data_IF_758385569123
#
_entry.id   IF_758385569123
#
_cell.length_a   1.000
_cell.length_b   1.000
_cell.length_c   1.000
_cell.angle_alpha   90.00
_cell.angle_beta   90.00
_cell.angle_gamma   90.00
#
_symmetry.space_group_name_H-M   'P 1'
#
loop_
_entity.id
_entity.type
_entity.pdbx_description
1 polymer ?
#
# COMPACT_ATOMS: atom_id res chain seq x y z
N UNK A 1 14.70 -22.84 8.22
CA UNK A 1 13.20 -22.38 7.32
C UNK A 1 12.36 -21.80 8.41
N UNK A 2 12.37 -20.85 9.25
CA UNK A 2 11.67 -20.59 10.25
C UNK A 2 9.70 -20.75 10.34
N UNK A 3 9.05 -21.36 10.82
CA UNK A 3 7.80 -22.13 10.72
C UNK A 3 6.79 -21.09 12.03
N UNK A 4 7.49 -20.64 12.63
CA UNK A 4 6.61 -19.89 13.79
C UNK A 4 6.76 -18.81 14.49
N UNK A 5 5.93 -17.86 15.10
CA UNK A 5 6.00 -16.53 15.18
C UNK A 5 7.21 -16.52 15.92
N UNK A 6 7.53 -16.96 17.33
CA UNK A 6 8.23 -17.08 18.22
C UNK A 6 10.05 -17.55 17.45
N UNK A 7 10.36 -18.25 16.41
CA UNK A 7 11.20 -18.22 15.83
C UNK A 7 11.62 -17.16 14.97
N UNK A 8 10.56 -16.54 14.36
CA UNK A 8 10.81 -15.13 13.94
C UNK A 8 11.19 -13.50 14.66
N UNK A 9 10.31 -13.70 16.12
CA UNK A 9 10.51 -12.71 16.85
C UNK A 9 12.05 -13.06 17.25
N UNK A 10 12.85 -14.10 17.47
CA UNK A 10 14.04 -14.79 18.20
C UNK A 10 15.35 -14.22 16.59
N UNK A 11 14.86 -14.14 15.69
CA UNK A 11 15.42 -13.61 14.15
C UNK A 11 15.57 -12.05 14.27
N UNK A 12 14.43 -11.60 14.78
CA UNK A 12 14.47 -10.09 14.79
C UNK A 12 15.34 -9.37 16.25
N UNK A 13 15.02 -10.25 17.26
CA UNK A 13 16.00 -9.71 18.05
C UNK A 13 17.43 -10.16 18.28
N UNK A 14 17.74 -11.27 17.81
CA UNK A 14 19.15 -11.38 17.46
C UNK A 14 19.61 -10.37 16.39
N UNK A 15 19.04 -9.67 15.34
CA UNK A 15 19.04 -8.18 14.52
C UNK A 15 19.35 -6.91 14.86
N UNK A 16 18.46 -6.62 16.30
CA UNK A 16 18.10 -5.52 16.78
C UNK A 16 18.36 -5.82 18.53
N UNK A 17 18.86 -5.17 18.99
CA UNK A 17 18.80 -4.93 20.96
C UNK A 17 17.30 -4.23 21.26
N UNK A 18 17.01 -3.51 20.30
CA UNK A 18 15.94 -2.67 21.08
C UNK A 18 14.66 -3.13 20.59
N UNK A 19 14.27 -4.39 19.98
CA UNK A 19 13.40 -5.77 19.46
C UNK A 19 13.73 -6.59 20.74
N UNK A 20 15.03 -7.01 20.34
CA UNK A 20 15.19 -7.81 21.85
C UNK A 20 14.89 -7.32 23.64
N UNK A 21 14.75 -5.62 23.44
CA UNK A 21 14.49 -5.60 24.69
C UNK A 21 12.79 -5.38 24.50
N UNK A 22 12.01 -5.68 23.88
CA UNK A 22 11.04 -5.33 23.83
C UNK A 22 9.68 -6.63 24.38
N UNK A 23 10.27 -7.93 24.35
CA UNK A 23 10.53 -9.07 25.16
C UNK A 23 8.46 -9.06 23.98
N UNK A 24 8.53 -9.10 22.93
CA UNK A 24 7.65 -9.65 22.30
C UNK A 24 7.11 -11.45 22.16
N UNK A 25 7.65 -11.81 22.61
CA UNK A 25 7.08 -13.49 23.39
C UNK A 25 6.18 -13.49 24.02
N UNK A 26 6.29 -12.66 25.54
CA UNK A 26 5.03 -12.35 26.71
C UNK A 26 4.15 -11.84 26.35
N UNK A 27 3.90 -11.86 25.11
CA UNK A 27 2.41 -10.47 24.40
C UNK A 27 1.99 -11.35 22.97
N UNK A 28 3.00 -12.15 22.69
CA UNK A 28 2.48 -12.83 21.45
C UNK A 28 2.63 -14.02 21.50
N UNK A 29 1.40 -14.99 20.87
CA UNK A 29 1.28 -16.31 21.12
C UNK A 29 2.21 -16.79 20.46
N UNK A 30 3.26 -17.59 20.35
CA UNK A 30 3.84 -18.97 19.58
C UNK A 30 2.63 -19.59 18.70
N UNK A 31 2.96 -19.36 17.40
CA UNK A 31 1.68 -19.52 16.05
C UNK A 31 2.69 -19.96 15.02
N UNK A 32 1.99 -20.95 14.27
CA UNK A 32 2.27 -21.25 12.81
C UNK A 32 2.64 -20.06 11.27
N UNK A 33 3.57 -20.10 11.31
CA UNK A 33 3.54 -18.46 9.76
C UNK A 33 2.95 -19.22 8.80
N UNK A 34 1.55 -18.27 8.49
CA UNK A 34 1.25 -18.58 6.92
C UNK A 34 1.24 -17.71 6.03
N UNK A 35 1.72 -18.21 4.55
CA UNK A 35 1.53 -16.92 3.62
C UNK A 35 2.56 -15.66 3.79
N UNK A 36 2.26 -14.68 4.21
CA UNK A 36 2.58 -13.50 3.98
C UNK A 36 3.77 -13.55 5.29
N UNK A 37 3.27 -13.66 5.95
CA UNK A 37 4.50 -13.70 7.57
C UNK A 37 5.24 -15.17 7.44
N UNK A 38 5.13 -15.93 6.82
CA UNK A 38 6.29 -16.68 6.31
C UNK A 38 6.99 -16.63 5.60
N UNK A 39 6.74 -15.86 4.18
CA UNK A 39 7.86 -14.95 3.15
C UNK A 39 8.21 -14.01 4.08
N UNK A 40 7.75 -13.08 4.39
CA UNK A 40 8.84 -12.05 5.75
C UNK A 40 9.73 -12.69 6.02
N UNK A 41 9.04 -13.95 7.23
CA UNK A 41 10.12 -14.56 8.66
C UNK A 41 11.47 -15.06 7.42
N UNK A 42 11.28 -15.46 6.31
CA UNK A 42 12.15 -16.51 5.41
C UNK A 42 12.66 -15.75 4.68
N UNK A 43 12.75 -14.21 4.57
CA UNK A 43 13.87 -12.71 4.18
C UNK A 43 14.58 -12.69 5.08
N UNK A 44 15.95 -12.67 4.56
CA UNK A 44 17.07 -12.09 5.40
C UNK A 44 16.96 -10.58 5.33
N UNK A 45 16.82 -9.88 3.98
CA UNK A 45 16.92 -8.32 3.78
C UNK A 45 15.36 -7.83 4.26
N UNK A 46 14.13 -8.49 4.62
CA UNK A 46 13.03 -8.09 5.10
C UNK A 46 12.74 -7.89 5.95
N UNK A 47 13.66 -8.54 6.98
CA UNK A 47 13.78 -9.38 8.45
C UNK A 47 14.75 -8.08 8.77
N UNK A 48 16.22 -7.49 7.99
CA UNK A 48 17.09 -6.40 8.47
C UNK A 48 16.18 -4.99 8.10
N UNK A 49 15.60 -4.78 7.15
CA UNK A 49 14.58 -3.55 7.16
C UNK A 49 13.90 -3.31 8.13
N UNK A 50 13.16 -4.65 8.39
CA UNK A 50 11.96 -4.47 9.59
C UNK A 50 13.05 -3.97 10.99
N UNK A 51 14.14 -4.89 11.24
CA UNK A 51 15.21 -4.20 12.54
C UNK A 51 15.56 -2.72 12.19
N UNK A 52 16.13 -2.39 11.26
CA UNK A 52 16.48 -1.52 10.84
C UNK A 52 15.91 0.07 11.21
N UNK A 53 14.18 -0.17 10.83
CA UNK A 53 13.22 0.66 10.78
C UNK A 53 12.90 0.78 12.58
N UNK A 54 12.85 -0.27 13.26
CA UNK A 54 12.37 0.32 14.46
C UNK A 54 13.67 0.44 15.12
N UNK A 55 14.90 -0.10 15.14
CA UNK A 55 15.98 0.84 15.59
C UNK A 55 16.11 1.96 15.36
N UNK A 56 15.67 2.79 14.43
CA UNK A 56 15.98 4.06 13.87
C UNK A 56 14.62 4.77 14.71
N UNK A 57 13.33 4.20 14.67
CA UNK A 57 12.07 4.61 15.11
C UNK A 57 12.28 5.17 16.82
N UNK A 58 12.70 4.03 17.12
CA UNK A 58 13.35 4.31 18.64
C UNK A 58 14.54 5.08 19.58
N UNK A 59 15.60 4.63 18.47
CA UNK A 59 16.82 5.24 19.07
C UNK A 59 16.93 7.05 18.21
N UNK A 60 16.17 7.20 17.54
CA UNK A 60 16.06 9.10 17.26
C UNK A 60 14.65 9.75 17.81
N UNK A 61 13.99 8.77 18.53
CA UNK A 61 13.02 8.97 19.21
C UNK A 61 11.77 9.50 18.59
N UNK A 62 11.40 8.87 17.11
CA UNK A 62 10.66 8.99 16.07
C UNK A 62 9.24 8.21 16.91
N UNK A 63 9.59 6.98 17.36
CA UNK A 63 8.37 6.62 18.39
C UNK A 63 8.82 6.45 19.25
N UNK A 64 7.68 5.91 20.01
CA UNK A 64 7.92 5.66 21.60
C UNK A 64 7.70 3.93 21.60
N UNK A 65 8.97 3.69 22.51
CA UNK A 65 8.71 1.89 22.67
C UNK A 65 7.50 1.22 22.51
N UNK A 66 6.47 1.89 23.28
CA UNK A 66 5.36 0.90 23.78
C UNK A 66 4.78 1.15 21.84
N UNK A 67 4.44 1.99 21.38
CA UNK A 67 4.14 1.87 19.48
C UNK A 67 4.98 2.02 18.89
N UNK A 68 6.15 1.04 18.79
CA UNK A 68 6.92 0.52 17.79
C UNK A 68 6.71 -0.70 18.42
N UNK A 69 6.60 -1.48 19.44
CA UNK A 69 5.98 -2.50 20.02
C UNK A 69 4.63 -2.81 19.43
N UNK A 70 3.77 -1.90 19.42
CA UNK A 70 2.76 -2.05 19.21
C UNK A 70 2.53 -2.47 17.43
N UNK A 71 3.42 -1.83 17.00
CA UNK A 71 3.39 -2.14 15.46
C UNK A 71 3.97 -3.19 15.09
N UNK A 72 5.42 -4.02 16.01
CA UNK A 72 5.75 -5.29 15.60
C UNK A 72 4.19 -6.51 16.03
N UNK A 73 3.66 -5.81 16.88
CA UNK A 73 2.49 -7.05 17.32
C UNK A 73 1.49 -7.02 16.19
N UNK A 74 1.57 -5.90 15.65
CA UNK A 74 0.45 -6.00 14.76
C UNK A 74 0.99 -6.88 13.12
N UNK A 75 2.64 -6.60 13.00
CA UNK A 75 3.36 -7.53 12.07
C UNK A 75 3.18 -8.79 11.95
N UNK A 76 3.03 -9.36 13.37
CA UNK A 76 2.63 -11.07 13.60
C UNK A 76 1.44 -10.73 14.00
N UNK A 77 0.57 -10.42 13.71
CA UNK A 77 -0.93 -10.24 13.67
C UNK A 77 -2.00 -10.51 12.27
N UNK A 78 -3.00 -9.99 12.05
CA UNK A 78 -3.40 -9.96 10.84
C UNK A 78 -3.32 -9.23 10.00
N UNK A 79 -2.61 -8.24 9.93
CA UNK A 79 -2.30 -6.86 9.34
C UNK A 79 -0.83 -7.12 9.04
N UNK A 80 -0.20 -8.48 8.71
CA UNK A 80 1.19 -8.65 8.35
C UNK A 80 1.92 -7.52 7.27
N UNK A 81 0.95 -7.36 5.87
CA UNK A 81 1.60 -6.34 4.99
C UNK A 81 1.33 -4.73 4.78
N UNK A 82 0.30 -4.73 5.37
CA UNK A 82 0.35 -3.35 6.06
C UNK A 82 0.64 -2.37 7.04
N UNK A 83 1.52 -3.07 7.73
CA UNK A 83 2.55 -2.83 8.66
C UNK A 83 3.88 -2.93 8.05
N UNK A 84 4.42 -3.87 7.51
CA UNK A 84 5.39 -4.35 6.99
C UNK A 84 5.51 -2.68 5.69
N UNK A 85 4.64 -2.32 5.23
CA UNK A 85 4.85 -1.03 4.09
C UNK A 85 4.65 0.14 4.79
N UNK A 86 3.92 0.24 6.26
CA UNK A 86 4.46 1.22 7.39
C UNK A 86 5.84 1.15 7.67
N UNK A 87 6.34 0.17 8.32
CA UNK A 87 7.80 0.05 8.88
C UNK A 87 8.88 0.45 7.46
N UNK A 88 8.29 -0.34 6.08
CA UNK A 88 8.90 0.13 5.15
C UNK A 88 9.32 1.46 4.46
N UNK A 89 8.15 2.31 4.88
CA UNK A 89 8.23 4.04 4.49
C UNK A 89 8.58 4.32 5.83
N UNK A 90 8.65 4.15 6.81
CA UNK A 90 9.54 4.76 8.32
C UNK A 90 11.10 3.90 8.11
N UNK A 91 11.29 3.32 7.46
CA UNK A 91 13.19 2.91 7.06
C UNK A 91 13.20 4.23 6.03
N UNK A 92 12.38 3.97 4.85
CA UNK A 92 13.19 5.23 3.83
C UNK A 92 12.70 6.59 4.05
N UNK A 93 12.13 6.84 4.88
CA UNK A 93 11.97 8.36 5.61
C UNK A 93 13.37 8.65 6.61
N UNK A 94 13.42 7.83 7.31
CA UNK A 94 15.07 7.96 7.90
C UNK A 94 15.46 7.40 7.15
N UNK A 95 16.33 7.36 6.14
CA UNK A 95 17.19 7.25 5.65
C UNK A 95 17.39 8.48 4.60
N UNK A 96 16.68 8.68 4.13
CA UNK A 96 17.07 10.34 3.83
C UNK A 96 16.28 11.23 4.73
N UNK A 97 17.09 10.98 6.10
CA UNK A 97 17.41 11.76 7.17
C UNK A 97 16.23 12.89 7.32
N UNK A 98 14.42 12.64 7.27
CA UNK A 98 13.24 12.87 7.74
C UNK A 98 12.67 12.85 8.67
N UNK A 99 12.68 13.69 9.95
CA UNK A 99 12.16 13.60 10.84
C UNK A 99 10.66 13.75 11.32
N UNK A 100 10.51 12.66 11.79
CA UNK A 100 9.13 12.55 11.74
C UNK A 100 8.84 11.93 13.05
N UNK A 101 7.23 12.12 13.09
CA UNK A 101 6.90 11.55 14.47
C UNK A 101 5.64 10.74 14.43
N UNK A 102 5.30 9.72 14.39
CA UNK A 102 4.56 8.18 14.33
C UNK A 102 3.29 8.17 15.15
N UNK A 103 2.47 7.57 14.42
CA UNK A 103 1.32 6.97 15.34
C UNK A 103 0.21 8.41 16.00
N UNK A 104 0.06 9.10 15.19
CA UNK A 104 -0.28 10.48 15.20
C UNK A 104 -1.90 10.42 15.94
N UNK A 105 -2.52 10.87 17.26
CA UNK A 105 -3.81 10.65 17.53
C UNK A 105 -4.40 12.34 16.85
N UNK A 106 -5.51 12.21 16.38
CA UNK A 106 -6.15 13.15 16.16
C UNK A 106 -7.38 13.14 16.34
N UNK A 107 -8.17 13.70 17.10
CA UNK A 107 -9.35 14.43 17.06
C UNK A 107 -10.62 14.16 16.09
N UNK A 108 -11.54 14.16 15.68
CA UNK A 108 -12.84 14.43 15.08
C UNK A 108 -13.05 16.03 14.19
N UNK A 109 -12.13 16.77 14.99
CA UNK A 109 -12.21 18.22 14.93
C UNK A 109 -11.43 17.97 13.66
N UNK A 110 -10.12 17.79 13.54
CA UNK A 110 -8.98 17.99 12.42
C UNK A 110 -8.88 16.74 11.67
N UNK A 111 -9.26 15.81 11.75
CA UNK A 111 -9.45 14.48 10.15
C UNK A 111 -11.16 14.58 9.85
N UNK A 112 -11.34 14.22 8.73
CA UNK A 112 -12.78 13.74 8.22
C UNK A 112 -13.34 13.00 8.86
N UNK A 113 -13.11 11.66 9.54
CA UNK A 113 -13.59 10.64 10.34
C UNK A 113 -14.45 11.32 11.27
N UNK A 114 -15.26 10.96 11.55
CA UNK A 114 -16.45 11.05 12.56
C UNK A 114 -16.05 10.84 14.05
N UNK A 115 -15.32 9.63 14.46
CA UNK A 115 -14.97 9.33 15.28
C UNK A 115 -12.92 9.46 15.64
N UNK A 116 -12.78 10.53 14.87
CA UNK A 116 -10.86 10.66 15.09
C UNK A 116 -10.12 10.05 14.28
N UNK A 117 -8.93 9.63 14.19
CA UNK A 117 -8.20 8.68 13.47
C UNK A 117 -6.80 8.53 14.43
N UNK A 118 -5.65 7.37 14.26
CA UNK A 118 -4.65 7.75 14.17
C UNK A 118 -3.80 7.43 13.05
N UNK A 119 -2.99 8.60 12.75
CA UNK A 119 -2.38 8.69 11.50
C UNK A 119 -1.00 8.16 11.77
N UNK A 120 -0.46 7.24 10.48
CA UNK A 120 0.75 6.95 10.59
C UNK A 120 1.89 7.69 10.77
N UNK A 121 1.94 9.08 10.50
CA UNK A 121 2.38 9.80 10.84
C UNK A 121 2.60 11.37 10.41
N UNK A 122 3.59 12.13 11.08
CA UNK A 122 3.66 13.53 10.43
C UNK A 122 5.24 13.82 10.58
N UNK A 123 5.72 14.84 9.62
CA UNK A 123 7.12 15.18 9.50
C UNK A 123 7.38 16.80 9.52
N UNK A 124 8.15 16.48 11.05
CA UNK A 124 8.34 17.43 11.85
C UNK A 124 8.32 19.05 11.54
N UNK A 125 9.53 19.03 10.49
CA UNK A 125 9.54 20.19 9.95
C UNK A 125 8.53 21.18 9.30
N UNK A 126 7.56 20.48 8.72
CA UNK A 126 6.63 21.51 7.77
C UNK A 126 4.84 20.84 8.35
N UNK A 127 4.81 20.14 9.59
CA UNK A 127 3.43 19.81 10.12
C UNK A 127 2.75 18.63 8.47
N UNK A 128 3.59 18.37 7.89
CA UNK A 128 2.87 17.49 6.88
C UNK A 128 2.49 16.26 7.64
N UNK A 129 0.86 16.01 7.50
CA UNK A 129 0.46 14.32 8.05
C UNK A 129 0.65 13.74 6.79
N UNK A 130 0.75 12.06 6.89
CA UNK A 130 0.96 10.99 6.41
C UNK A 130 0.03 9.80 6.83
N UNK A 131 -0.62 8.95 6.03
CA UNK A 131 -0.92 7.63 5.86
C UNK A 131 -0.24 7.18 4.80
N UNK A 132 0.26 5.61 5.24
CA UNK A 132 0.69 4.79 4.55
C UNK A 132 0.01 3.58 4.36
N UNK A 133 -0.04 3.44 2.97
CA UNK A 133 -1.16 2.31 2.39
C UNK A 133 0.17 1.43 1.45
N UNK A 134 0.01 0.20 1.21
CA UNK A 134 0.29 -0.62 0.57
C UNK A 134 -0.45 -0.78 -0.69
N UNK A 135 0.77 -0.59 -1.87
CA UNK A 135 -0.43 0.04 -3.36
C UNK A 135 0.09 -1.13 -4.20
N UNK A 136 -1.09 -1.34 -5.45
CA UNK A 136 -0.56 -2.70 -6.30
C UNK A 136 -1.57 -3.65 -6.19
N UNK A 137 -2.56 -4.10 -5.36
CA UNK A 137 -2.82 -4.95 -4.91
C UNK A 137 -3.52 -6.29 -6.16
N UNK A 138 -3.93 -5.70 -6.97
CA UNK A 138 -4.75 -6.14 -8.08
C UNK A 138 -3.75 -7.70 -8.37
N UNK A 139 -2.37 -7.71 -8.33
CA UNK A 139 -1.56 -8.98 -8.12
C UNK A 139 -2.01 -9.85 -7.88
N UNK A 140 -1.95 -9.06 -6.04
CA UNK A 140 -1.94 -10.17 -5.03
C UNK A 140 -3.83 -10.69 -4.85
N UNK A 141 -4.20 -9.97 -5.07
CA UNK A 141 -5.81 -10.38 -5.47
C UNK A 141 -6.37 -11.54 -6.29
N UNK A 142 -6.28 -11.29 -7.64
CA UNK A 142 -5.41 -12.30 -8.80
C UNK A 142 -4.85 -13.55 -8.13
N UNK A 143 -4.00 -13.51 -7.61
CA UNK A 143 -3.08 -14.74 -6.90
C UNK A 143 -4.59 -15.28 -6.01
N UNK A 144 -5.18 -14.51 -4.99
CA UNK A 144 -5.92 -15.05 -3.83
C UNK A 144 -7.18 -15.43 -4.79
N UNK A 145 -7.44 -14.90 -6.00
CA UNK A 145 -8.87 -15.40 -6.33
C UNK A 145 -8.24 -16.42 -7.21
N UNK A 146 -7.32 -16.80 -7.72
CA UNK A 146 -6.43 -18.17 -8.17
C UNK A 146 -6.48 -19.57 -6.93
N UNK A 147 -6.03 -18.86 -6.37
CA UNK A 147 -6.06 -19.56 -4.69
C UNK A 147 -7.22 -20.21 -4.55
N UNK A 148 -7.91 -19.91 -4.15
CA UNK A 148 -9.61 -19.80 -4.12
C UNK A 148 -10.42 -20.90 -5.12
N UNK A 149 -9.87 -20.39 -5.83
CA UNK A 149 -10.43 -21.46 -7.01
C UNK A 149 -9.83 -22.89 -7.69
N UNK A 150 -8.58 -22.83 -6.97
CA UNK A 150 -7.50 -24.14 -6.84
C UNK A 150 -8.06 -24.59 -6.14
N UNK A 151 -8.76 -24.43 -4.93
CA UNK A 151 -9.53 -25.13 -3.97
C UNK A 151 -10.31 -26.08 -4.49
N UNK A 152 -10.99 -25.17 -5.09
CA UNK A 152 -12.71 -25.93 -5.68
C UNK A 152 -12.62 -26.34 -6.79
N UNK A 153 -11.23 -26.41 -7.87
CA UNK A 153 -10.48 -27.51 -8.75
C UNK A 153 -9.56 -28.17 -8.38
N UNK A 154 -9.05 -28.55 -7.31
CA UNK A 154 -7.78 -28.99 -6.76
C UNK A 154 -7.54 -30.23 -8.43
N UNK A 155 -8.12 -31.32 -9.03
CA UNK A 155 -7.64 -32.14 -10.11
C UNK A 155 -6.71 -31.15 -11.35
N UNK A 156 -7.35 -30.09 -11.19
CA UNK A 156 -6.94 -28.99 -12.59
C UNK A 156 -6.09 -27.59 -11.87
N UNK A 157 -5.88 -27.02 -13.28
CA UNK A 157 -4.83 -25.77 -13.32
C UNK A 157 -6.03 -24.88 -13.48
N UNK A 158 -5.92 -23.88 -12.68
CA UNK A 158 -6.68 -22.40 -12.79
C UNK A 158 -5.55 -21.49 -13.31
N UNK A 159 -5.82 -21.05 -14.67
CA UNK A 159 -4.88 -19.95 -15.01
C UNK A 159 -6.20 -18.08 -14.79
N UNK A 160 -5.13 -17.35 -14.79
CA UNK A 160 -6.14 -16.29 -14.67
C UNK A 160 -4.70 -15.14 -15.53
N UNK A 161 -5.43 -14.63 -16.59
CA UNK A 161 -4.55 -14.11 -17.20
C UNK A 161 -5.76 -12.74 -18.33
N UNK A 162 -4.71 -12.48 -19.12
CA UNK A 162 -5.43 -11.25 -20.19
C UNK A 162 -4.75 -10.09 -19.24
N UNK A 163 -5.92 -9.25 -18.96
CA UNK A 163 -5.44 -7.68 -17.93
C UNK A 163 -6.00 -8.41 -16.56
N UNK A 164 -4.87 -7.59 -15.57
CA UNK A 164 -5.63 -7.21 -14.44
C UNK A 164 -6.24 -6.09 -13.61
N UNK A 165 -5.97 -5.13 -14.96
CA UNK A 165 -6.65 -3.93 -14.88
C UNK A 165 -8.19 -3.72 -14.66
N UNK A 166 -8.48 -4.41 -13.42
CA UNK A 166 -10.26 -4.20 -12.72
C UNK A 166 -9.81 -3.47 -11.82
N UNK A 167 -11.47 -3.03 -11.21
CA UNK A 167 -11.44 -2.30 -9.96
C UNK A 167 -11.01 -2.94 -8.82
N UNK A 168 -10.87 -2.83 -7.88
CA UNK A 168 -10.45 -3.63 -6.30
C UNK A 168 -12.03 -3.98 -6.10
N UNK A 169 -12.87 -3.45 -6.09
CA UNK A 169 -14.42 -4.02 -5.63
C UNK A 169 -14.61 -5.39 -6.56
N UNK A 170 -14.40 -5.16 -8.02
CA UNK A 170 -14.67 -6.19 -8.85
C UNK A 170 -13.39 -8.09 -8.96
N UNK A 171 -12.34 -7.13 -8.17
CA UNK A 171 -11.59 -8.39 -7.78
C UNK A 171 -12.35 -9.44 -6.42
N UNK A 172 -12.39 -8.15 -5.32
CA UNK A 172 -13.49 -8.38 -4.14
C UNK A 172 -14.18 -9.39 -3.97
N UNK A 173 -15.01 -8.85 -5.15
CA UNK A 173 -16.35 -9.71 -5.40
C UNK A 173 -16.38 -11.06 -6.36
N UNK A 174 -15.43 -11.06 -6.83
CA UNK A 174 -15.11 -12.53 -7.57
C UNK A 174 -14.22 -13.32 -6.68
N UNK A 175 -13.55 -12.79 -5.55
CA UNK A 175 -12.94 -13.56 -4.59
C UNK A 175 -13.81 -14.24 -3.84
N UNK A 176 -15.25 -13.41 -3.32
CA UNK A 176 -16.32 -13.75 -2.55
C UNK A 176 -17.25 -14.67 -3.12
N UNK A 177 -17.12 -14.68 -4.44
CA UNK A 177 -17.71 -15.65 -5.54
C UNK A 177 -17.14 -16.53 -6.37
N UNK A 178 -15.73 -16.94 -5.77
CA UNK A 178 -14.83 -18.12 -6.53
C UNK A 178 -15.48 -19.49 -6.13
N UNK A 179 -16.65 -19.90 -5.58
CA UNK A 179 -17.51 -21.17 -5.06
C UNK A 179 -18.18 -21.41 -6.66
N UNK A 180 -18.61 -20.36 -7.15
CA UNK A 180 -19.90 -19.99 -7.86
C UNK A 180 -19.21 -20.05 -9.36
N UNK A 181 -18.27 -19.11 -9.33
CA UNK A 181 -17.51 -19.14 -10.27
C UNK A 181 -16.78 -20.69 -10.89
N UNK A 182 -16.66 -21.42 -9.76
CA UNK A 182 -15.71 -23.19 -9.91
C UNK A 182 -16.33 -23.61 -10.87
N UNK A 183 -18.23 -23.25 -10.33
CA UNK A 183 -18.80 -24.41 -10.65
C UNK A 183 -18.99 -23.76 -12.19
N UNK A 184 -18.88 -22.91 -12.80
CA UNK A 184 -19.31 -22.16 -13.65
C UNK A 184 -17.92 -22.50 -14.98
N UNK A 185 -16.70 -22.65 -14.01
CA UNK A 185 -15.54 -22.93 -15.35
C UNK A 185 -15.48 -24.48 -15.25
N UNK A 186 -16.06 -25.06 -14.29
CA UNK A 186 -15.82 -27.03 -14.36
C UNK A 186 -17.13 -27.19 -15.69
N UNK A 187 -17.84 -25.97 -16.50
CA UNK A 187 -19.21 -26.27 -17.39
C UNK A 187 -18.31 -25.62 -18.87
N UNK A 188 -18.01 -24.22 -18.66
CA UNK A 188 -17.53 -23.75 -19.78
C UNK A 188 -15.94 -23.84 -19.80
N UNK A 189 -15.66 -24.56 -18.82
CA UNK A 189 -13.65 -24.19 -19.16
C UNK A 189 -13.18 -22.83 -19.04
N UNK A 190 -13.65 -21.62 -19.71
CA UNK A 190 -13.15 -20.14 -19.31
C UNK A 190 -14.57 -19.03 -19.50
N UNK A 191 -14.02 -18.59 -18.17
CA UNK A 191 -14.99 -17.76 -17.73
C UNK A 191 -14.44 -15.81 -18.16
N UNK A 192 -15.20 -14.94 -18.92
CA UNK A 192 -14.61 -13.87 -18.86
C UNK A 192 -15.46 -12.64 -18.02
N UNK A 193 -14.59 -11.83 -17.58
CA UNK A 193 -15.21 -10.44 -16.41
C UNK A 193 -14.58 -9.25 -16.99
N UNK A 194 -14.84 -8.88 -18.06
CA UNK A 194 -14.34 -7.37 -18.57
C UNK A 194 -13.25 -7.65 -19.45
N UNK A 195 -12.04 -7.46 -18.79
CA UNK A 195 -11.13 -7.95 -19.69
C UNK A 195 -9.82 -8.65 -19.01
N UNK A 196 -10.52 -9.08 -17.75
CA UNK A 196 -9.93 -10.78 -16.92
C UNK A 196 -10.68 -11.48 -17.29
N UNK A 197 -9.43 -12.85 -17.53
CA UNK A 197 -9.96 -13.69 -18.26
C UNK A 197 -9.34 -15.45 -16.86
N UNK A 198 -10.49 -15.81 -17.10
CA UNK A 198 -10.28 -17.00 -16.02
C UNK A 198 -10.21 -18.61 -16.66
N UNK A 199 -9.28 -19.31 -16.66
CA UNK A 199 -9.55 -20.84 -17.34
C UNK A 199 -9.03 -21.70 -17.01
N UNK A 200 -9.70 -22.87 -16.79
CA UNK A 200 -9.25 -24.20 -16.52
C UNK A 200 -9.05 -24.99 -17.22
N UNK A 201 -7.63 -25.59 -17.08
CA UNK A 201 -6.82 -26.23 -17.72
C UNK A 201 -6.43 -27.58 -17.20
N UNK A 202 -6.55 -28.86 -17.75
CA UNK A 202 -5.46 -30.09 -17.10
C UNK A 202 -4.09 -30.00 -16.64
N UNK A 203 -3.77 -29.96 -15.23
CA UNK A 203 -2.20 -29.70 -14.74
C UNK A 203 -1.39 -30.31 -15.41
N UNK A 204 -0.67 -28.72 -16.17
CA UNK A 204 0.90 -29.40 -17.07
C UNK A 204 1.82 -29.02 -15.80
N UNK A 205 2.81 -29.46 -16.25
CA UNK A 205 4.38 -29.10 -15.61
C UNK A 205 4.93 -28.23 -15.63
N UNK A 206 4.63 -27.55 -16.85
CA UNK A 206 4.92 -25.95 -16.98
C UNK A 206 3.53 -25.16 -17.67
N UNK A 207 3.15 -24.22 -17.59
CA UNK A 207 2.38 -22.95 -17.79
C UNK A 207 3.04 -21.86 -18.09
N UNK A 208 2.79 -21.21 -19.46
CA UNK A 208 3.23 -19.78 -19.59
C UNK A 208 1.82 -18.71 -19.45
N UNK A 209 1.70 -17.77 -19.03
CA UNK A 209 0.62 -17.04 -18.75
C UNK A 209 1.22 -15.38 -19.26
N UNK A 210 0.53 -14.53 -20.21
CA UNK A 210 0.55 -13.82 -20.59
C UNK A 210 -0.15 -12.66 -20.19
N UNK A 211 -0.12 -11.49 -19.72
CA UNK A 211 -0.63 -10.45 -18.95
C UNK A 211 -0.48 -9.55 -19.96
N UNK A 212 -1.13 -8.60 -20.47
CA UNK A 212 -1.53 -7.25 -21.00
C UNK A 212 -1.79 -5.97 -19.53
N UNK A 213 -0.69 -5.16 -19.46
CA UNK A 213 -0.55 -3.59 -18.74
C UNK A 213 -1.33 -2.59 -19.53
N UNK A 214 -2.30 -1.52 -19.14
CA UNK A 214 -2.17 -0.50 -19.77
C UNK A 214 -2.44 0.28 -18.39
N UNK A 215 -1.21 0.83 -18.30
CA UNK A 215 -0.96 2.15 -17.07
C UNK A 215 -2.34 2.98 -16.74
N UNK A 216 -3.01 3.90 -18.03
CA UNK A 216 -3.52 4.79 -18.09
C UNK A 216 -4.85 3.72 -17.70
N UNK A 217 -5.79 2.76 -18.01
CA UNK A 217 -6.69 2.13 -17.57
C UNK A 217 -6.30 1.20 -16.06
N UNK A 218 -5.20 0.71 -15.55
CA UNK A 218 -5.42 0.54 -14.18
C UNK A 218 -5.30 1.61 -13.27
N UNK A 219 -4.87 3.03 -13.68
CA UNK A 219 -5.13 4.30 -13.22
C UNK A 219 -6.68 4.89 -13.10
N UNK A 220 -7.28 4.49 -14.35
CA UNK A 220 -9.05 4.85 -14.64
C UNK A 220 -9.34 4.10 -12.93
N UNK A 221 -9.32 2.82 -13.67
CA UNK A 221 -10.11 1.54 -12.49
C UNK A 221 -9.90 1.55 -11.43
N UNK A 222 -8.71 2.67 -10.46
CA UNK A 222 -8.31 2.63 -9.66
C UNK A 222 -8.42 3.92 -8.94
N UNK A 223 -8.70 4.82 -9.78
CA UNK A 223 -9.22 6.62 -9.14
C UNK A 223 -9.91 6.66 -8.45
N UNK A 224 -10.44 5.77 -7.50
CA UNK A 224 -11.39 5.91 -6.10
C UNK A 224 -10.39 5.05 -4.88
N UNK A 225 -9.43 4.54 -5.24
CA UNK A 225 -8.51 4.48 -4.32
C UNK A 225 -7.81 4.64 -3.32
N UNK A 226 -7.45 5.93 -3.40
CA UNK A 226 -6.76 7.03 -2.58
C UNK A 226 -7.47 7.84 -1.40
N UNK A 227 -9.10 7.60 -1.60
CA UNK A 227 -10.42 7.96 -1.36
C UNK A 227 -10.94 7.29 0.23
N UNK A 228 -10.63 5.47 -0.23
CA UNK A 228 -11.07 4.86 0.45
C UNK A 228 -10.56 5.05 1.98
N UNK A 229 -9.76 5.40 2.61
CA UNK A 229 -9.57 5.73 4.10
C UNK A 229 -9.31 7.09 4.04
N UNK A 230 -10.07 8.15 3.46
CA UNK A 230 -9.81 9.54 3.46
C UNK A 230 -10.63 10.07 4.91
N UNK A 231 -10.78 9.00 5.85
CA UNK A 231 -11.57 9.45 6.88
C UNK A 231 -10.15 10.02 7.63
N UNK A 232 -8.58 9.66 7.25
CA UNK A 232 -7.22 10.27 8.04
C UNK A 232 -7.01 11.45 7.62
N UNK A 233 -8.05 12.11 6.49
CA UNK A 233 -7.03 13.07 5.68
C UNK A 233 -7.50 14.57 6.62
N UNK A 234 -6.27 15.15 6.92
CA UNK A 234 -6.67 16.18 8.18
C UNK A 234 -7.62 17.57 6.85
N UNK A 235 -7.83 18.63 8.04
CA UNK A 235 -8.81 19.35 7.71
C UNK A 235 -7.89 20.53 7.30
N UNK A 236 -6.64 21.01 8.35
CA UNK A 236 -6.27 21.95 8.43
C UNK A 236 -4.61 21.96 7.77
N UNK A 237 -4.37 21.21 7.58
CA UNK A 237 -2.64 21.01 7.54
C UNK A 237 -2.72 20.43 6.44
N UNK A 238 -1.26 20.24 5.66
CA UNK A 238 -1.05 19.09 4.37
C UNK A 238 -0.95 18.08 4.44
N UNK A 239 -1.89 17.12 3.85
CA UNK A 239 -1.78 15.49 4.00
C UNK A 239 -1.18 14.66 2.92
N UNK A 240 -0.53 13.43 3.00
CA UNK A 240 0.38 13.26 2.09
C UNK A 240 -0.35 11.57 1.94
N UNK A 241 -0.62 10.76 1.10
CA UNK A 241 -0.61 10.01 1.21
C UNK A 241 0.61 8.72 1.06
N UNK A 242 0.98 8.36 1.36
CA UNK A 242 2.51 7.67 0.66
C UNK A 242 1.63 5.86 0.26
N UNK A 243 2.52 5.55 -0.58
CA UNK A 243 2.19 4.30 -1.02
C UNK A 243 2.87 3.39 -1.50
N UNK A 244 3.28 2.61 -0.63
CA UNK A 244 4.93 1.59 -0.74
C UNK A 244 4.47 0.72 -1.63
N UNK A 245 5.67 0.69 -2.90
CA UNK A 245 5.49 -0.10 -3.91
C UNK A 245 6.75 -1.03 -3.24
N UNK A 246 6.24 -2.19 -3.50
CA UNK A 246 7.34 -3.51 -3.11
C UNK A 246 6.59 -4.75 -3.90
N UNK A 247 7.48 -5.76 -4.53
CA UNK A 247 7.10 -6.71 -5.37
C UNK A 247 6.03 -7.66 -4.97
N UNK A 248 5.90 -7.88 -3.95
CA UNK A 248 5.06 -9.15 -3.20
C UNK A 248 3.68 -8.22 -3.05
N UNK A 249 3.28 -6.85 -2.85
CA UNK A 249 2.05 -5.90 -2.84
C UNK A 249 1.80 -6.14 -4.56
N UNK A 250 2.28 -5.88 -5.49
CA UNK A 250 2.25 -5.87 -6.85
C UNK A 250 2.00 -6.91 -8.22
N UNK A 251 2.36 -7.94 -7.35
CA UNK A 251 2.84 -9.59 -8.29
C UNK A 251 3.77 -9.19 -9.23
N UNK A 252 4.94 -8.21 -9.00
CA UNK A 252 5.89 -7.83 -9.49
C UNK A 252 5.42 -6.83 -10.90
N UNK A 253 4.76 -6.07 -10.94
CA UNK A 253 3.74 -5.38 -12.03
C UNK A 253 3.84 -3.29 -11.97
N UNK A 254 4.94 -3.12 -10.92
CA UNK A 254 4.69 -1.82 -10.52
C UNK A 254 6.23 -2.09 -10.12
N UNK A 255 7.23 -2.39 -10.33
CA UNK A 255 8.87 -2.25 -9.34
C UNK A 255 9.89 -1.96 -10.50
N UNK A 256 9.67 -1.90 -11.72
CA UNK A 256 11.32 -1.32 -12.47
C UNK A 256 11.07 -0.25 -13.57
N UNK A 257 9.87 0.35 -13.35
CA UNK A 257 9.42 0.94 -14.76
C UNK A 257 10.04 0.26 -16.11
N UNK A 258 9.41 -0.88 -16.45
CA UNK A 258 9.99 -1.07 -17.75
C UNK A 258 9.38 -0.38 -18.77
N UNK A 259 9.72 0.54 -19.46
CA UNK A 259 8.86 0.66 -20.40
C UNK A 259 8.22 1.93 -20.43
N UNK A 260 8.45 2.62 -19.01
CA UNK A 260 7.76 3.64 -18.52
C UNK A 260 6.36 3.05 -17.82
N UNK A 261 6.08 2.22 -17.87
CA UNK A 261 4.50 1.79 -17.28
C UNK A 261 4.49 2.13 -15.30
N UNK A 262 5.60 2.28 -15.07
CA UNK A 262 5.29 2.41 -13.42
C UNK A 262 5.09 4.16 -13.57
N UNK A 263 6.04 5.12 -14.00
CA UNK A 263 5.80 6.95 -14.32
C UNK A 263 4.53 7.18 -14.80
N UNK A 264 3.88 6.07 -15.94
CA UNK A 264 3.03 6.47 -16.54
C UNK A 264 1.66 6.08 -15.57
N UNK A 265 1.93 4.92 -15.17
CA UNK A 265 0.70 4.40 -14.13
C UNK A 265 0.68 5.39 -12.48
N UNK A 266 1.48 6.13 -11.94
CA UNK A 266 1.69 6.66 -10.83
C UNK A 266 1.09 7.69 -10.95
N UNK A 267 1.89 8.85 -12.46
CA UNK A 267 1.19 10.22 -12.72
C UNK A 267 -0.13 10.13 -12.89
N UNK A 268 -0.75 9.07 -13.95
CA UNK A 268 -1.94 9.06 -14.39
C UNK A 268 -2.95 8.99 -12.77
N UNK A 269 -2.79 7.79 -11.98
CA UNK A 269 -3.37 7.79 -10.35
C UNK A 269 -3.46 8.64 -9.96
N UNK A 270 -2.13 9.44 -9.78
CA UNK A 270 -2.19 10.86 -8.61
C UNK A 270 -2.95 11.70 -9.45
N UNK A 271 -3.09 12.24 -10.56
CA UNK A 271 -3.63 13.04 -12.21
C UNK A 271 -5.34 12.98 -11.76
N UNK A 272 -5.34 11.51 -11.59
CA UNK A 272 -7.49 11.43 -11.28
C UNK A 272 -7.89 11.77 -10.42
N UNK A 273 -6.86 11.49 -9.48
CA UNK A 273 -7.07 11.57 -7.73
C UNK A 273 -7.14 13.35 -7.77
N UNK A 274 -6.18 14.00 -8.14
CA UNK A 274 -6.29 15.38 -7.89
C UNK A 274 -7.43 16.12 -9.09
N UNK A 275 -7.30 15.75 -9.66
CA UNK A 275 -8.16 16.54 -10.67
C UNK A 275 -9.50 15.95 -11.13
N UNK A 276 -9.82 15.00 -11.61
CA UNK A 276 -10.87 14.17 -12.26
C UNK A 276 -12.21 14.76 -11.26
N UNK A 277 -11.59 14.12 -9.60
CA UNK A 277 -12.95 14.28 -8.56
C UNK A 277 -12.78 15.80 -7.91
N UNK A 278 -11.97 16.82 -8.51
CA UNK A 278 -12.00 18.42 -7.88
C UNK A 278 -13.69 18.91 -7.55
N UNK A 279 -14.54 18.31 -8.54
CA UNK A 279 -15.68 19.26 -8.28
C UNK A 279 -16.42 18.13 -8.10
N UNK A 280 -16.74 16.95 -7.98
CA UNK A 280 -17.41 15.79 -7.40
C UNK A 280 -17.97 15.96 -5.92
N UNK A 281 -19.58 15.74 -6.55
CA UNK A 281 -20.05 16.34 -5.69
C UNK A 281 -20.72 14.57 -4.96
N UNK A 282 -20.99 13.59 -5.23
CA UNK A 282 -20.87 12.19 -4.55
C UNK A 282 -20.47 12.16 -3.30
N UNK A 283 -21.23 12.01 -2.15
CA UNK A 283 -21.06 11.73 -0.65
C UNK A 283 -19.96 11.12 -0.30
N UNK A 284 -18.59 10.92 -0.01
CA UNK A 284 -17.53 10.53 0.22
C UNK A 284 -17.82 9.41 1.15
N UNK A 285 -18.91 9.25 2.35
CA UNK A 285 -19.32 8.19 2.97
C UNK A 285 -19.60 6.85 2.08
N UNK A 286 -19.85 6.94 0.43
CA UNK A 286 -20.21 5.99 -0.32
C UNK A 286 -19.02 5.19 -0.37
N UNK A 287 -18.14 5.69 -0.28
CA UNK A 287 -16.54 4.74 -0.39
C UNK A 287 -15.75 4.93 1.24
N UNK A 288 -15.98 6.01 1.81
CA UNK A 288 -15.36 5.79 3.22
C UNK A 288 -16.71 6.17 4.01
N UNK A 289 -16.80 5.02 4.73
CA UNK A 289 -18.39 4.55 5.28
C UNK A 289 -17.86 5.75 6.65
N UNK A 290 -17.21 6.00 7.78
CA UNK A 290 -16.60 6.73 8.46
C UNK A 290 -16.42 8.29 8.57
N UNK A 291 -16.74 8.88 7.52
CA UNK A 291 -17.17 10.60 7.34
C UNK A 291 -18.87 10.73 6.98
N UNK A 292 -18.75 12.23 7.90
CA UNK A 292 -20.11 12.69 7.63
C UNK A 292 -20.56 12.58 5.69
N UNK A 293 -21.89 12.19 6.01
CA UNK A 293 -22.39 12.13 4.65
C UNK A 293 -22.53 13.83 4.02
N UNK A 294 -22.23 14.76 4.43
CA UNK A 294 -22.04 16.16 4.05
C UNK A 294 -20.54 16.40 3.11
N UNK A 295 -19.44 15.76 3.36
CA UNK A 295 -18.36 15.41 2.92
C UNK A 295 -18.47 15.20 1.52
N UNK A 296 -17.86 15.55 0.19
CA UNK A 296 -17.94 15.16 -0.94
C UNK A 296 -16.19 14.46 -1.17
N UNK A 297 -16.40 13.98 -2.41
CA UNK A 297 -15.22 12.99 -2.76
C UNK A 297 -14.61 14.65 -3.33
N UNK A 298 -15.09 15.33 -3.75
CA UNK A 298 -14.29 16.58 -4.15
C UNK A 298 -13.86 17.51 -2.84
N UNK A 299 -14.52 17.52 -1.84
CA UNK A 299 -13.88 18.21 -0.39
C UNK A 299 -12.77 17.51 -0.09
N UNK A 300 -13.00 15.88 -0.15
CA UNK A 300 -11.55 14.84 0.21
C UNK A 300 -10.63 15.15 -1.05
N UNK A 301 -10.40 15.42 -2.26
CA UNK A 301 -9.51 15.27 -3.42
C UNK A 301 -8.88 16.75 -2.78
N UNK A 302 -9.62 18.00 -2.68
CA UNK A 302 -8.74 19.16 -2.12
C UNK A 302 -8.28 19.29 -0.78
N UNK A 303 -8.24 18.19 -0.04
CA UNK A 303 -7.60 18.06 1.16
C UNK A 303 -6.15 17.13 1.04
N UNK A 304 -6.40 16.16 0.08
CA UNK A 304 -4.96 15.55 0.08
C UNK A 304 -4.09 16.25 -1.06
N UNK A 305 -3.04 16.77 -0.66
CA UNK A 305 -1.71 17.66 -0.60
C UNK A 305 -0.80 17.04 -2.04
N UNK A 306 -0.50 15.78 -1.57
CA UNK A 306 0.32 14.93 -2.20
C UNK A 306 0.16 13.51 -2.16
N UNK A 307 0.49 12.56 -3.47
CA UNK A 307 0.35 11.58 -3.35
C UNK A 307 1.92 10.92 -3.76
N UNK A 308 2.35 9.87 -2.72
CA UNK A 308 3.95 10.17 -2.78
C UNK A 308 3.99 7.98 -2.67
N UNK A 309 4.45 7.83 -4.36
CA UNK A 309 4.97 6.38 -5.00
C UNK A 309 6.27 5.93 -3.74
N UNK A 310 6.63 5.60 -2.84
CA UNK A 310 7.90 5.00 -2.56
C UNK A 310 8.20 3.28 -2.66
N UNK A 311 9.07 3.77 -4.12
CA UNK A 311 9.43 2.30 -4.06
C UNK A 311 10.84 1.89 -2.70
N UNK A 312 10.42 0.72 -2.52
CA UNK A 312 11.19 0.04 -1.10
C UNK A 312 11.93 -0.70 -1.93
N UNK A 313 11.89 -1.30 -2.37
CA UNK A 313 12.35 -2.81 -3.30
C UNK A 313 12.79 -2.49 -5.20
N UNK A 314 13.48 -3.36 -5.45
CA UNK A 314 14.90 -3.44 -4.35
C UNK A 314 15.42 -2.23 -3.96
N UNK A 315 16.26 -2.05 -3.02
CA UNK A 315 16.45 -1.02 -2.42
C UNK A 315 17.95 0.15 -3.13
N UNK A 316 18.23 -0.71 -4.10
CA UNK A 316 19.05 -0.05 -5.62
C UNK A 316 17.87 0.03 -6.67
N UNK A 317 18.38 1.13 -7.85
CA UNK A 317 17.69 1.48 -8.71
C UNK A 317 16.28 1.63 -9.38
N UNK A 318 16.04 2.33 -8.70
CA UNK A 318 14.19 2.60 -8.93
C UNK A 318 13.98 3.66 -8.42
N UNK A 319 13.41 4.81 -8.82
CA UNK A 319 12.81 5.86 -8.68
C UNK A 319 11.21 5.92 -7.47
N UNK A 320 11.44 6.96 -6.90
CA UNK A 320 9.92 6.82 -6.26
C UNK A 320 9.87 8.60 -6.44
N UNK A 321 8.46 8.45 -6.81
CA UNK A 321 7.19 9.32 -7.36
C UNK A 321 6.57 10.25 -6.70
N UNK A 322 6.95 11.59 -6.21
CA UNK A 322 5.99 12.59 -5.38
C UNK A 322 5.51 13.26 -6.12
N UNK A 323 3.77 13.17 -6.29
CA UNK A 323 3.07 13.76 -7.11
C UNK A 323 2.22 14.99 -6.41
N UNK A 324 2.29 16.65 -6.86
CA UNK A 324 1.66 17.16 -5.94
C UNK A 324 0.56 18.13 -6.04
N UNK A 325 -0.65 18.01 -5.75
CA UNK A 325 -2.22 18.43 -6.00
C UNK A 325 -2.17 19.74 -6.36
N UNK A 326 -2.40 20.40 -7.17
CA UNK A 326 -2.58 21.61 -8.12
C UNK A 326 -4.09 22.39 -7.45
N UNK A 327 -4.78 21.37 -6.63
CA UNK A 327 -6.27 21.89 -6.79
C UNK A 327 -5.95 21.72 -4.71
N UNK A 328 -4.93 21.07 -3.97
CA UNK A 328 -4.93 21.34 -2.49
C UNK A 328 -5.35 22.95 -1.91
N UNK A 329 -6.48 22.87 -1.44
CA UNK A 329 -6.61 23.82 0.09
C UNK A 329 -5.20 24.23 0.89
N UNK A 330 -4.69 22.75 1.29
CA UNK A 330 -3.16 23.09 1.84
C UNK A 330 -2.25 22.14 1.29
N UNK A 331 -1.52 23.41 0.44
CA UNK A 331 -0.70 23.07 -0.94
C UNK A 331 1.00 23.16 -0.17
N UNK A 332 1.44 21.47 -0.37
CA UNK A 332 3.38 21.70 -0.31
C UNK A 332 3.80 22.81 -1.07
N UNK A 333 4.75 23.29 -0.63
CA UNK A 333 5.28 24.53 -1.33
C UNK A 333 6.57 24.12 -1.90
N UNK A 334 7.44 24.49 -3.07
CA UNK A 334 8.77 24.14 -3.23
C UNK A 334 9.80 24.00 -2.57
N UNK A 335 9.52 24.93 -1.75
CA UNK A 335 10.60 25.13 -1.03
C UNK A 335 10.90 24.26 0.22
N UNK A 336 9.35 23.21 0.34
CA UNK A 336 9.54 22.28 1.47
C UNK A 336 9.81 21.18 0.73
N UNK A 337 10.17 20.96 -0.52
CA UNK A 337 10.05 19.69 -0.93
C UNK A 337 11.43 19.49 -0.98
N UNK A 338 12.57 20.43 -0.27
CA UNK A 338 13.88 19.67 0.54
C UNK A 338 14.11 18.19 1.05
N UNK A 339 13.09 18.46 1.60
CA UNK A 339 13.14 16.65 2.89
C UNK A 339 12.70 15.85 1.79
N UNK A 340 12.15 15.87 0.83
CA UNK A 340 12.03 14.60 -0.18
C UNK A 340 13.10 14.40 -1.17
N UNK A 341 13.60 15.41 -1.61
CA UNK A 341 14.82 15.27 -2.23
C UNK A 341 16.16 15.31 -1.92
N UNK A 342 16.44 15.65 -0.45
CA UNK A 342 17.51 15.02 0.38
C UNK A 342 18.04 13.62 0.88
N UNK A 343 19.33 13.59 0.38
CA UNK A 343 19.78 11.72 0.71
C UNK A 343 19.42 10.81 0.44
N UNK A 344 18.15 11.06 -1.16
CA UNK A 344 17.64 10.01 -1.61
C UNK A 344 18.37 9.04 -2.49
N UNK A 345 19.25 8.55 -2.41
CA UNK A 345 20.16 7.57 -3.39
C UNK A 345 19.71 7.40 -4.50
N UNK A 346 18.64 6.88 -5.15
CA UNK A 346 17.87 7.02 -5.89
C UNK A 346 17.07 7.55 -6.55
N UNK A 347 17.38 8.79 -6.58
CA UNK A 347 16.36 10.13 -6.80
C UNK A 347 14.60 10.10 -6.37
N UNK A 348 14.04 11.11 -6.41
CA UNK A 348 12.89 11.38 -6.27
C UNK A 348 12.34 12.26 -7.57
N UNK A 349 11.55 11.52 -8.30
CA UNK A 349 10.95 12.61 -9.32
C UNK A 349 9.56 13.31 -8.56
N UNK A 350 9.70 14.09 -8.90
CA UNK A 350 8.44 15.37 -8.50
C UNK A 350 7.80 15.90 -9.55
N UNK A 351 6.40 15.85 -9.77
CA UNK A 351 5.55 16.25 -10.50
C UNK A 351 4.74 17.64 -9.97
N UNK A 352 4.22 18.58 -10.46
CA UNK A 352 3.49 19.58 -9.49
C UNK A 352 1.82 19.73 -10.67
N UNK A 353 2.32 18.93 -11.74
CA UNK A 353 1.53 19.26 -13.36
C UNK A 353 1.24 20.92 -13.24
N UNK A 354 2.36 21.71 -13.54
CA UNK A 354 2.58 23.10 -13.89
C UNK A 354 1.98 23.10 -15.28
N UNK A 355 2.46 22.26 -15.81
CA UNK A 355 2.50 22.56 -17.68
C UNK A 355 0.85 21.33 -18.11
N UNK A 356 -0.22 20.88 -17.22
CA UNK A 356 -1.52 20.28 -17.87
C UNK A 356 -1.89 21.04 -17.77
N UNK A 357 -3.13 21.38 -19.23
CA UNK A 357 -4.17 22.10 -18.97
C UNK A 357 -5.29 21.08 -17.84
N UNK A 358 -5.71 22.47 -17.53
CA UNK A 358 -6.52 21.58 -16.68
C UNK A 358 -7.90 22.55 -16.30
#
# INVERSE_FOLDING_TARGET
MLRTSHEWIDKLAAKSMVIANMQLETVINNVELRTEAFNLANCDIHCQLIARAIDELVNNNFSSAKDARNLLCNLFGRNVYGCFAELAAYDWLARCHVRIATQISMPPSDVLSKNGSTLDGQIDLYDHYFDVKAFGSNGRLAQLLKERLAEATPDEQVIVEESWDISFETFSDLIRSAPDIAIELKEKRMVKYDRLCIRLEAKKLISVTARNIDPYYLAKENALYPFKDAGQFTKTSPFILIFVIHPWFNACSIQSDFAGVDTNFTRSLARRAFMQFSTDSTPLNSICENVPSSITIGDASRLLSAIFFVNVWPLSDVPSWLYLNPRATHRITRGQLNSYRASNPHNTYIDDFADDDY
#
